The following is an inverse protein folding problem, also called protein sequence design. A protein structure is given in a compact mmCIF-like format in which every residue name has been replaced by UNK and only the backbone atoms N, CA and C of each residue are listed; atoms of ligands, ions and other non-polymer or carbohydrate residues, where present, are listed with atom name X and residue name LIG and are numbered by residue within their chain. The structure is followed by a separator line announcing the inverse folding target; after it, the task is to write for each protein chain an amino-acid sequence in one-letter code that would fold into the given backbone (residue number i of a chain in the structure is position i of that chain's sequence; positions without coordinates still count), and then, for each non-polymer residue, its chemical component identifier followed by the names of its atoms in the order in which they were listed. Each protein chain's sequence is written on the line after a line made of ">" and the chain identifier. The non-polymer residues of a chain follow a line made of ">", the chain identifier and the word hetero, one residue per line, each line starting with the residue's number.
data_IF_527397624608
#
_entry.id   IF_527397624608
#
_cell.length_a   1.000
_cell.length_b   1.000
_cell.length_c   1.000
_cell.angle_alpha   90.00
_cell.angle_beta   90.00
_cell.angle_gamma   90.00
#
_symmetry.space_group_name_H-M   'P 1'
#
loop_
_entity.id
_entity.type
_entity.pdbx_description
1 polymer ?
#
# COMPACT_ATOMS: atom_id res chain seq x y z
N UNK A 1 -19.98 13.21 4.38
CA UNK A 1 -18.43 13.12 4.25
C UNK A 1 -18.33 14.44 3.83
N UNK A 2 -16.95 14.88 3.56
CA UNK A 2 -16.83 16.10 3.08
C UNK A 2 -16.22 15.58 1.61
N UNK A 3 -16.40 15.97 0.32
CA UNK A 3 -16.22 15.97 -0.98
C UNK A 3 -14.61 16.59 -1.09
N UNK A 4 -13.79 15.97 -0.82
CA UNK A 4 -12.38 16.25 -1.10
C UNK A 4 -12.23 16.78 -2.59
N UNK A 5 -12.11 18.08 -3.35
CA UNK A 5 -12.20 18.16 -4.69
C UNK A 5 -10.57 18.55 -4.92
N UNK A 6 -9.42 18.39 -4.07
CA UNK A 6 -8.31 18.98 -4.38
C UNK A 6 -7.74 18.13 -5.97
N UNK A 7 -6.97 18.36 -6.66
CA UNK A 7 -6.16 18.01 -7.84
C UNK A 7 -5.13 16.74 -7.40
N UNK A 8 -4.39 16.72 -6.01
CA UNK A 8 -4.66 15.62 -5.07
C UNK A 8 -3.64 15.95 -3.81
N UNK A 9 -2.94 14.91 -2.75
CA UNK A 9 -3.75 13.82 -2.72
C UNK A 9 -5.27 13.23 -3.20
N UNK A 10 -5.65 12.31 -3.84
CA UNK A 10 -7.10 11.51 -3.85
C UNK A 10 -7.97 11.42 -2.57
N UNK A 11 -8.99 11.23 -2.85
CA UNK A 11 -9.97 10.69 -1.76
C UNK A 11 -9.79 9.06 -2.14
N UNK A 12 -9.01 8.17 -0.66
CA UNK A 12 -9.19 6.80 -0.75
C UNK A 12 -10.70 6.43 -0.18
N UNK A 13 -10.92 5.05 -0.86
CA UNK A 13 -11.84 4.41 0.40
C UNK A 13 -11.90 4.68 1.30
N UNK A 14 -12.76 4.37 2.28
CA UNK A 14 -13.18 4.28 3.66
C UNK A 14 -12.43 3.04 4.39
N UNK A 15 -13.23 2.24 3.76
CA UNK A 15 -12.12 0.32 4.29
C UNK A 15 -10.65 0.53 3.90
N UNK A 16 -10.32 1.08 2.71
CA UNK A 16 -8.37 1.23 2.26
C UNK A 16 -7.79 2.00 3.43
N UNK A 17 -8.50 3.19 4.01
CA UNK A 17 -8.45 4.30 5.23
C UNK A 17 -8.39 3.20 6.72
N UNK A 18 -8.83 2.97 6.49
CA UNK A 18 -9.33 2.23 7.85
C UNK A 18 -8.19 0.87 7.86
N UNK A 19 -8.15 0.18 6.95
CA UNK A 19 -6.76 -1.09 6.47
C UNK A 19 -5.56 -0.33 6.89
N UNK A 20 -5.25 0.92 6.52
CA UNK A 20 -3.86 1.71 6.39
C UNK A 20 -3.22 2.24 7.95
N UNK A 21 -4.55 2.37 8.51
CA UNK A 21 -4.89 2.78 10.17
C UNK A 21 -4.34 1.36 10.95
N UNK A 22 -4.19 0.72 10.64
CA UNK A 22 -4.19 -0.31 11.73
C UNK A 22 -2.08 -0.42 12.07
N UNK A 23 -1.62 -0.64 13.07
CA UNK A 23 -0.66 -1.29 13.17
C UNK A 23 0.24 -2.21 12.27
N UNK A 24 1.20 -1.66 11.71
CA UNK A 24 1.65 -2.71 10.76
C UNK A 24 3.37 -2.83 11.03
N UNK A 25 4.33 -3.87 10.60
CA UNK A 25 5.76 -4.19 11.31
C UNK A 25 6.54 -3.17 9.79
N UNK A 26 7.31 -2.82 10.59
CA UNK A 26 8.07 -2.67 8.73
C UNK A 26 8.53 -3.51 7.77
N UNK A 27 7.74 -3.24 6.38
CA UNK A 27 7.63 -4.15 5.66
C UNK A 27 8.97 -4.97 5.28
N UNK A 28 10.27 -4.21 5.72
CA UNK A 28 11.30 -4.68 5.37
C UNK A 28 12.20 -5.93 6.16
N UNK A 29 11.26 -5.91 7.24
CA UNK A 29 11.15 -7.04 8.50
C UNK A 29 10.20 -7.79 8.49
N UNK A 30 8.85 -7.77 7.76
CA UNK A 30 8.21 -8.66 8.12
C UNK A 30 8.05 -10.09 6.44
N UNK A 31 7.87 -11.27 6.89
CA UNK A 31 8.05 -12.03 6.03
C UNK A 31 6.82 -12.39 5.21
N UNK A 32 5.82 -11.82 5.92
CA UNK A 32 4.59 -12.06 5.24
C UNK A 32 4.01 -11.11 4.27
N UNK A 33 4.76 -10.24 4.25
CA UNK A 33 5.00 -8.67 3.57
C UNK A 33 5.97 -9.34 2.28
N UNK A 34 6.63 -9.94 2.09
CA UNK A 34 7.39 -10.83 0.54
C UNK A 34 6.36 -11.53 -0.12
N UNK A 35 5.23 -12.14 0.44
CA UNK A 35 4.19 -13.01 -0.36
C UNK A 35 3.13 -11.80 -0.69
N UNK A 36 2.75 -10.85 -0.08
CA UNK A 36 1.71 -9.99 -0.03
C UNK A 36 2.45 -8.94 -1.09
N UNK A 37 3.43 -8.99 -1.24
CA UNK A 37 4.03 -7.89 -2.24
C UNK A 37 3.91 -8.27 -3.37
N UNK A 38 4.55 -10.01 -3.82
CA UNK A 38 4.78 -10.68 -4.89
C UNK A 38 3.30 -10.51 -5.65
N UNK A 39 2.43 -11.26 -4.73
CA UNK A 39 0.59 -11.30 -5.14
C UNK A 39 0.73 -10.13 -5.58
N UNK A 40 0.67 -8.54 -5.13
CA UNK A 40 0.11 -7.30 -5.48
C UNK A 40 0.86 -6.63 -6.97
N UNK A 41 2.45 -7.09 -7.03
CA UNK A 41 2.78 -7.21 -8.41
C UNK A 41 1.97 -7.77 -9.47
N UNK A 42 1.42 -9.35 -9.10
CA UNK A 42 0.81 -10.29 -10.34
C UNK A 42 -0.55 -9.65 -10.42
N UNK A 43 -0.65 -9.19 -9.53
CA UNK A 43 -2.47 -8.31 -9.92
C UNK A 43 -2.23 -6.98 -10.46
N UNK A 44 -1.12 -6.43 -10.07
CA UNK A 44 -0.76 -5.17 -11.04
C UNK A 44 -0.27 -5.44 -12.50
N UNK A 45 -0.10 -6.62 -12.89
CA UNK A 45 0.55 -7.08 -13.73
C UNK A 45 -0.48 -7.38 -14.99
N UNK A 46 -1.80 -8.07 -14.12
CA UNK A 46 -2.84 -8.72 -14.25
C UNK A 46 -3.65 -7.34 -14.95
N UNK A 47 -3.99 -6.65 -14.07
CA UNK A 47 -4.80 -5.25 -14.41
C UNK A 47 -3.90 -4.37 -15.42
N UNK A 48 -2.63 -4.34 -15.75
CA UNK A 48 -2.06 -3.52 -17.04
C UNK A 48 -2.06 -4.87 -17.99
N UNK A 49 -2.75 -5.87 -18.06
CA UNK A 49 -2.81 -6.75 -19.16
C UNK A 49 -1.10 -6.84 -19.88
N UNK A 50 -0.11 -7.13 -18.92
CA UNK A 50 1.15 -7.52 -19.00
C UNK A 50 1.80 -8.82 -18.90
N UNK A 51 2.98 -9.37 -19.77
CA UNK A 51 3.42 -10.29 -19.13
C UNK A 51 4.46 -10.23 -19.12
N UNK A 52 5.27 -8.68 -18.72
CA UNK A 52 6.41 -8.24 -18.43
C UNK A 52 6.10 -8.21 -16.86
N UNK A 53 7.53 -8.75 -15.84
CA UNK A 53 7.63 -8.29 -14.41
C UNK A 53 7.78 -6.64 -14.09
N UNK A 54 6.74 -6.39 -12.96
CA UNK A 54 6.01 -5.18 -12.40
C UNK A 54 6.62 -5.40 -11.05
N UNK A 55 7.45 -4.23 -10.97
CA UNK A 55 7.69 -3.82 -9.83
C UNK A 55 7.31 -2.85 -9.02
N UNK A 56 6.86 -2.77 -8.10
CA UNK A 56 6.12 -1.48 -6.75
C UNK A 56 7.54 -0.69 -6.09
N UNK A 57 8.05 0.29 -6.87
CA UNK A 57 9.08 1.02 -6.29
C UNK A 57 8.46 2.23 -4.82
N UNK A 58 8.50 1.69 -4.10
CA UNK A 58 7.97 2.55 -2.75
C UNK A 58 8.90 2.94 -1.86
N UNK A 59 8.91 4.45 -1.25
CA UNK A 59 9.48 5.02 -0.11
C UNK A 59 8.57 4.73 1.03
N UNK A 60 8.94 4.29 1.88
CA UNK A 60 8.80 3.45 3.01
C UNK A 60 8.25 4.79 3.92
N UNK A 61 7.55 5.05 4.47
CA UNK A 61 6.93 6.07 5.90
C UNK A 61 7.23 4.51 7.34
N UNK A 62 7.69 5.01 7.43
CA UNK A 62 8.11 4.13 8.93
C UNK A 62 7.18 5.22 10.14
N UNK A 63 6.27 4.70 10.48
CA UNK A 63 5.20 5.14 11.58
C UNK A 63 5.98 4.54 12.72
N UNK A 64 6.75 5.28 13.37
CA UNK A 64 7.75 5.05 14.88
C UNK A 64 6.26 5.26 15.35
N UNK A 65 5.64 4.23 15.92
CA UNK A 65 5.00 3.77 17.26
C UNK A 65 5.77 4.11 18.01
N UNK A 66 6.43 4.99 18.76
CA UNK A 66 7.11 5.33 20.33
C UNK A 66 6.21 4.80 20.88
N UNK A 67 6.08 4.39 21.38
CA UNK A 67 5.03 3.85 22.60
C UNK A 67 5.03 4.46 23.99
N UNK A 68 3.91 5.15 24.05
CA UNK A 68 4.21 5.53 25.71
C UNK A 68 2.49 4.53 26.24
#
# INVERSE_FOLDING_TARGET
>A
MLKIMSAGPTQVRENVRQARSRICTNPDLDPAFFQSYEETCKKISSILHTNNDTHILISLCQVDTQNN
#
